data_IF_752058525313
#
_entry.id   IF_752058525313
#
_cell.length_a   1.000
_cell.length_b   1.000
_cell.length_c   1.000
_cell.angle_alpha   90.00
_cell.angle_beta   90.00
_cell.angle_gamma   90.00
#
_symmetry.space_group_name_H-M   'P 1'
#
loop_
_entity.id
_entity.type
_entity.pdbx_description
1 polymer ?
#
# COMPACT_ATOMS: atom_id res chain seq x y z
N UNK A 1 -14.60 -0.13 -16.30
CA UNK A 1 -15.60 -0.54 -15.13
C UNK A 1 -14.43 -1.51 -14.10
N UNK A 2 -13.67 -2.61 -14.80
CA UNK A 2 -12.80 -3.19 -13.62
C UNK A 2 -11.81 -2.17 -13.04
N UNK A 3 -11.10 -1.05 -13.99
CA UNK A 3 -10.77 -0.30 -13.18
C UNK A 3 -11.03 0.63 -11.49
N UNK A 4 -12.15 0.78 -11.81
CA UNK A 4 -13.42 1.51 -10.94
C UNK A 4 -13.76 0.40 -9.69
N UNK A 5 -14.37 -0.76 -10.07
CA UNK A 5 -13.98 -1.74 -9.42
C UNK A 5 -12.76 -2.06 -8.08
N UNK A 6 -12.03 -2.06 -9.10
CA UNK A 6 -10.64 -2.57 -8.23
C UNK A 6 -9.99 -0.94 -7.52
N UNK A 7 -10.39 -0.23 -8.12
CA UNK A 7 -9.84 1.45 -7.06
C UNK A 7 -11.49 1.23 -5.72
N UNK A 8 -12.45 1.22 -6.09
CA UNK A 8 -13.19 0.92 -4.70
C UNK A 8 -13.10 -0.05 -3.65
N UNK A 9 -12.25 -0.81 -3.82
CA UNK A 9 -11.72 -2.67 -3.36
C UNK A 9 -10.79 -2.33 -2.73
N UNK A 10 -10.18 -1.35 -2.69
CA UNK A 10 -8.97 -1.06 -2.21
C UNK A 10 -9.01 0.20 -1.19
N UNK A 11 -9.66 1.19 -1.79
CA UNK A 11 -9.96 2.24 -0.92
C UNK A 11 -11.12 2.35 0.49
N UNK A 12 -12.06 1.27 -0.21
CA UNK A 12 -12.63 0.64 1.16
C UNK A 12 -12.14 -0.63 1.86
N UNK A 13 -11.03 -0.84 1.72
CA UNK A 13 -10.17 -2.10 2.17
C UNK A 13 -11.00 -3.18 2.16
N UNK A 14 -11.81 -3.29 1.41
CA UNK A 14 -12.54 -4.60 0.78
C UNK A 14 -11.43 -5.59 0.42
N UNK A 15 -10.32 -5.40 -0.04
CA UNK A 15 -9.69 -6.57 -0.65
C UNK A 15 -7.80 -5.66 -0.39
N UNK A 16 -7.11 -6.69 0.33
CA UNK A 16 -5.69 -6.42 0.04
C UNK A 16 -5.17 -5.54 -0.46
N UNK A 17 -3.93 -4.58 -0.45
CA UNK A 17 -3.24 -3.58 -1.26
C UNK A 17 -2.90 -4.77 -2.57
N UNK A 18 -2.69 -3.73 -3.52
CA UNK A 18 -2.24 -4.37 -4.95
C UNK A 18 -1.40 -3.58 -5.56
N UNK A 19 -0.64 -3.29 -6.41
CA UNK A 19 0.00 -2.15 -7.56
C UNK A 19 -1.41 -2.34 -8.23
N UNK A 20 -2.18 -1.34 -8.47
CA UNK A 20 -2.70 -1.15 -9.67
C UNK A 20 -2.17 0.20 -10.25
N UNK A 21 -2.07 -0.62 -11.69
CA UNK A 21 -1.40 0.51 -12.89
C UNK A 21 -2.83 0.41 -14.30
N UNK A 22 -2.74 2.08 -14.04
CA UNK A 22 -3.74 2.48 -15.09
C UNK A 22 -2.46 2.76 -16.12
N UNK A 23 -2.17 2.33 -17.02
CA UNK A 23 -1.26 1.73 -18.62
C UNK A 23 -2.04 2.27 -19.62
N UNK A 24 -1.42 3.29 -20.21
CA UNK A 24 -2.01 3.59 -22.13
C UNK A 24 -1.28 3.22 -22.52
N UNK A 25 -0.94 3.37 -23.91
CA UNK A 25 -0.34 3.40 -25.03
C UNK A 25 0.76 4.81 -24.57
N UNK A 26 1.75 4.97 -25.37
CA UNK A 26 2.85 6.04 -25.60
C UNK A 26 2.03 7.64 -26.05
N UNK A 27 1.90 8.37 -24.96
CA UNK A 27 1.63 9.77 -25.46
C UNK A 27 -0.31 9.46 -25.53
N UNK A 28 -0.94 8.24 -25.18
CA UNK A 28 -2.20 8.14 -24.83
C UNK A 28 -2.48 9.10 -23.60
N UNK A 29 -4.09 9.50 -23.84
CA UNK A 29 -4.83 10.58 -22.48
C UNK A 29 -5.99 10.15 -21.97
N UNK A 30 -6.60 9.02 -22.09
CA UNK A 30 -7.50 8.52 -21.80
C UNK A 30 -7.37 8.01 -19.85
N UNK A 31 -6.12 7.59 -19.57
CA UNK A 31 -6.24 7.65 -18.15
C UNK A 31 -5.72 8.71 -17.58
N UNK A 32 -5.27 9.68 -18.69
CA UNK A 32 -5.01 11.32 -17.61
C UNK A 32 -6.42 12.17 -17.68
N UNK A 33 -7.14 11.99 -18.48
CA UNK A 33 -8.98 12.47 -18.58
C UNK A 33 -9.56 11.91 -17.48
N UNK A 34 -9.71 10.97 -17.16
CA UNK A 34 -9.91 10.53 -15.99
C UNK A 34 -9.58 10.58 -14.81
N UNK A 35 -7.99 10.52 -14.37
CA UNK A 35 -7.61 11.49 -13.36
C UNK A 35 -7.46 12.39 -13.10
N UNK A 36 -7.83 13.34 -14.14
CA UNK A 36 -8.33 15.08 -14.48
C UNK A 36 -9.91 14.97 -13.79
N UNK A 37 -10.82 14.24 -14.09
CA UNK A 37 -12.29 13.84 -13.74
C UNK A 37 -12.27 13.95 -12.06
N UNK A 38 -11.34 12.50 -11.72
CA UNK A 38 -11.50 12.16 -10.32
C UNK A 38 -10.91 13.43 -9.38
N UNK A 39 -10.02 14.14 -9.87
CA UNK A 39 -9.13 15.59 -9.46
C UNK A 39 -10.64 16.88 -8.62
N UNK A 40 -10.89 16.96 -9.94
CA UNK A 40 -11.90 18.39 -10.47
C UNK A 40 -13.37 17.83 -9.93
N UNK A 41 -13.85 16.69 -9.94
CA UNK A 41 -15.57 16.24 -9.25
C UNK A 41 -14.68 15.10 -7.34
N UNK A 42 -14.37 14.08 -8.15
CA UNK A 42 -14.84 13.34 -6.44
C UNK A 42 -13.39 14.34 -5.48
N UNK A 43 -11.73 14.76 -5.56
CA UNK A 43 -11.51 15.19 -4.53
C UNK A 43 -11.68 16.91 -4.11
N UNK A 44 -12.02 17.70 -5.44
CA UNK A 44 -13.00 19.16 -4.67
C UNK A 44 -13.76 18.85 -3.56
N UNK A 45 -14.70 17.66 -4.37
CA UNK A 45 -16.04 17.86 -3.42
C UNK A 45 -16.19 16.74 -2.54
N UNK A 46 -14.57 16.58 -1.69
CA UNK A 46 -14.12 15.62 -0.50
C UNK A 46 -14.71 14.86 -0.76
N UNK A 47 -14.68 14.36 -1.94
CA UNK A 47 -15.69 12.51 -1.86
C UNK A 47 -14.81 11.41 -1.46
N UNK A 48 -13.34 11.75 -2.00
CA UNK A 48 -11.87 10.85 -1.48
C UNK A 48 -10.60 12.17 -0.80
N UNK A 49 -9.62 11.16 -0.55
CA UNK A 49 -8.76 12.18 0.17
C UNK A 49 -7.81 12.19 -0.71
N UNK A 50 -6.42 12.99 -0.41
CA UNK A 50 -5.63 13.24 -1.31
C UNK A 50 -4.73 12.30 -1.80
N UNK A 51 -4.79 11.57 -0.68
CA UNK A 51 -3.95 10.50 -0.38
C UNK A 51 -4.50 8.97 -0.93
N UNK A 52 -5.53 8.86 -2.01
CA UNK A 52 -6.09 7.94 -2.62
C UNK A 52 -5.26 8.23 -3.71
N UNK A 53 -5.06 8.89 -4.04
CA UNK A 53 -3.95 9.00 -5.97
C UNK A 53 -3.03 8.17 -5.64
N UNK A 54 -2.13 7.64 -4.36
CA UNK A 54 -1.51 6.78 -4.20
C UNK A 54 -2.05 5.58 -4.39
N UNK A 55 -3.25 4.66 -4.55
CA UNK A 55 -3.62 3.75 -4.14
C UNK A 55 -3.38 2.91 -6.06
N UNK A 56 -2.88 3.93 -7.07
CA UNK A 56 -2.53 3.58 -8.50
C UNK A 56 -1.50 4.48 -9.06
N UNK A 57 -1.18 3.81 -9.88
CA UNK A 57 -0.22 4.13 -10.80
C UNK A 57 -0.49 4.46 -12.37
N UNK A 58 -0.43 5.56 -12.79
CA UNK A 58 -1.01 6.45 -13.80
C UNK A 58 0.54 6.50 -14.67
N UNK A 59 0.66 5.34 -16.01
CA UNK A 59 2.26 5.39 -16.68
C UNK A 59 1.61 5.38 -18.36
N UNK A 60 2.32 5.46 -19.40
CA UNK A 60 2.13 4.79 -20.83
C UNK A 60 3.60 4.16 -20.86
N UNK A 61 4.43 4.23 -19.74
CA UNK A 61 5.54 3.70 -20.06
C UNK A 61 5.55 1.99 -19.49
N UNK A 62 5.29 0.90 -20.49
CA UNK A 62 5.39 -0.48 -20.04
C UNK A 62 6.81 -1.03 -19.21
N UNK A 63 7.68 -0.01 -19.29
CA UNK A 63 8.72 -0.45 -18.42
C UNK A 63 8.65 0.02 -16.91
N UNK A 64 8.08 1.36 -16.75
CA UNK A 64 7.72 1.85 -15.01
C UNK A 64 6.25 0.91 -14.83
N UNK A 65 5.46 0.31 -15.85
CA UNK A 65 4.36 -0.49 -15.18
C UNK A 65 5.27 -1.76 -14.58
N UNK A 66 5.98 -2.22 -15.47
CA UNK A 66 6.46 -3.95 -14.36
C UNK A 66 7.52 -3.25 -13.76
N UNK A 67 8.11 -2.47 -13.59
CA UNK A 67 8.67 -1.79 -11.84
C UNK A 67 8.07 -1.47 -11.19
N UNK A 68 6.83 -1.09 -10.87
CA UNK A 68 5.75 -0.95 -9.88
C UNK A 68 5.84 -2.00 -9.52
N UNK A 69 5.04 -3.05 -10.37
CA UNK A 69 4.51 -4.59 -10.32
C UNK A 69 5.79 -5.22 -9.10
N UNK A 70 7.19 -5.19 -10.00
CA UNK A 70 8.78 -5.76 -8.86
C UNK A 70 8.50 -4.64 -7.67
N UNK A 71 8.59 -3.59 -7.67
CA UNK A 71 8.98 -2.80 -6.69
C UNK A 71 8.08 -3.04 -5.33
N UNK A 72 6.65 -2.84 -5.89
CA UNK A 72 5.79 -3.62 -4.78
C UNK A 72 5.84 -4.76 -4.01
N UNK A 73 6.45 -5.52 -4.42
CA UNK A 73 6.75 -7.12 -3.96
C UNK A 73 8.20 -7.55 -3.49
N UNK A 74 8.89 -6.17 -3.67
CA UNK A 74 10.63 -6.70 -2.97
C UNK A 74 10.90 -6.76 -1.89
N UNK A 75 10.09 -6.05 -1.15
CA UNK A 75 9.82 -6.63 0.70
C UNK A 75 8.67 -6.46 0.76
N UNK A 76 7.43 -5.90 0.62
CA UNK A 76 6.06 -6.50 1.27
C UNK A 76 5.99 -7.98 -0.12
N UNK A 77 5.04 -9.06 1.26
CA UNK A 77 4.34 -9.85 0.56
C UNK A 77 3.01 -10.15 0.76
N UNK A 78 2.44 -9.64 1.67
CA UNK A 78 1.34 -9.88 1.91
C UNK A 78 1.04 -9.01 3.21
N UNK A 79 -0.64 -9.00 3.28
CA UNK A 79 -1.32 -8.63 4.68
C UNK A 79 -2.19 -9.28 5.12
N UNK A 80 -2.47 -9.14 6.21
CA UNK A 80 -4.20 -9.91 6.55
C UNK A 80 -4.18 -9.33 8.57
N UNK A 81 -5.69 -9.00 8.43
CA UNK A 81 -5.81 -8.82 9.96
C UNK A 81 -6.21 -10.26 10.83
N UNK A 82 -5.21 -10.18 12.04
CA UNK A 82 -5.23 -10.52 13.45
C UNK A 82 -5.44 -10.13 14.36
N UNK A 83 -7.11 -9.85 14.46
CA UNK A 83 -7.94 -9.43 15.66
C UNK A 83 -8.05 -7.46 15.02
N UNK A 84 -7.30 -7.13 15.84
CA UNK A 84 -7.38 -5.22 15.98
C UNK A 84 -6.19 -5.26 14.82
N UNK A 85 -5.25 -6.03 14.67
CA UNK A 85 -3.71 -5.75 14.12
C UNK A 85 -4.00 -6.24 12.96
N UNK A 86 -2.94 -5.07 12.35
CA UNK A 86 -2.98 -5.09 11.00
C UNK A 86 -1.57 -5.65 10.41
N UNK A 87 -1.19 -6.78 9.76
CA UNK A 87 -0.03 -7.59 9.87
C UNK A 87 0.53 -7.65 8.35
N UNK A 88 1.51 -6.64 7.98
CA UNK A 88 2.13 -6.86 6.55
C UNK A 88 3.66 -8.08 7.13
N UNK A 89 2.58 -8.86 5.90
CA UNK A 89 4.23 -10.09 5.97
C UNK A 89 5.73 -9.12 5.08
N UNK A 90 6.50 -9.45 5.01
CA UNK A 90 7.73 -9.07 4.37
C UNK A 90 8.70 -9.89 3.83
N UNK A 91 9.39 -10.10 3.02
CA UNK A 91 9.90 -11.16 2.28
C UNK A 91 11.57 -10.58 3.32
N UNK A 92 11.72 -10.07 4.13
CA UNK A 92 12.96 -9.33 4.94
C UNK A 92 12.98 -8.52 5.97
N UNK A 93 13.49 -8.49 6.92
CA UNK A 93 13.17 -6.98 7.81
C UNK A 93 13.69 -5.71 7.41
N UNK A 94 13.08 -4.86 7.19
CA UNK A 94 13.54 -3.37 7.48
C UNK A 94 14.47 -2.81 8.28
N UNK A 95 14.60 -1.80 7.84
CA UNK A 95 16.06 -1.45 8.86
C UNK A 95 15.14 -0.33 10.07
N UNK A 96 16.28 -0.26 11.16
CA UNK A 96 15.47 0.56 11.93
C UNK A 96 15.38 1.90 11.63
N UNK A 97 16.13 2.51 10.48
CA UNK A 97 16.03 3.40 10.16
C UNK A 97 14.50 4.19 9.58
N UNK A 98 14.34 2.86 8.24
CA UNK A 98 13.02 2.94 8.14
C UNK A 98 11.88 2.54 9.18
N UNK A 99 12.26 2.21 9.81
CA UNK A 99 11.17 1.69 11.03
C UNK A 99 10.65 2.62 11.96
N UNK A 100 11.69 3.79 12.31
CA UNK A 100 11.96 5.18 12.95
C UNK A 100 11.03 6.06 12.29
N UNK A 101 11.49 6.15 10.90
CA UNK A 101 10.84 6.82 9.41
C UNK A 101 9.14 6.71 9.36
N UNK A 102 8.85 5.06 9.47
CA UNK A 102 7.53 5.36 9.55
C UNK A 102 6.56 5.48 10.74
N UNK A 103 6.98 5.48 11.89
CA UNK A 103 6.86 5.90 13.34
C UNK A 103 6.74 7.26 13.37
N UNK A 104 7.51 8.04 12.73
CA UNK A 104 7.36 9.42 12.30
C UNK A 104 6.59 9.61 11.93
N UNK A 105 6.35 9.16 10.68
CA UNK A 105 5.65 10.09 9.29
C UNK A 105 4.58 9.40 9.28
N UNK A 106 3.95 8.38 9.63
CA UNK A 106 2.83 7.55 9.48
C UNK A 106 1.81 7.27 10.87
N UNK A 107 2.64 8.39 12.07
CA UNK A 107 1.45 7.82 13.08
C UNK A 107 0.00 8.00 13.09
N UNK A 108 -0.37 8.93 12.33
CA UNK A 108 -1.84 9.13 11.72
C UNK A 108 -2.79 8.47 11.07
N UNK A 109 -2.54 7.08 11.08
CA UNK A 109 -3.02 6.21 10.42
C UNK A 109 -2.94 5.20 11.42
N UNK A 110 -2.47 5.00 12.25
CA UNK A 110 -2.64 4.37 13.97
C UNK A 110 -3.74 4.74 14.50
N UNK A 111 -4.75 3.39 14.86
CA UNK A 111 -5.59 3.94 16.04
C UNK A 111 -5.06 3.81 16.80
N UNK A 112 -3.81 2.84 17.56
CA UNK A 112 -3.29 2.83 18.61
C UNK A 112 -2.01 2.71 18.60
N UNK A 113 -0.69 2.71 19.01
CA UNK A 113 0.71 2.43 19.18
C UNK A 113 1.09 2.61 18.48
N UNK A 114 2.36 1.85 17.96
CA UNK A 114 3.11 2.11 16.24
C UNK A 114 3.20 1.28 15.54
N UNK A 115 4.43 1.38 14.69
CA UNK A 115 4.49 0.21 13.64
C UNK A 115 5.60 -0.05 14.89
N UNK A 116 5.47 -2.29 14.58
CA UNK A 116 6.44 -2.71 15.42
C UNK A 116 6.60 -3.57 14.22
N UNK A 117 8.15 -4.37 14.57
CA UNK A 117 9.19 -5.45 13.93
C UNK A 117 8.57 -7.13 14.94
N UNK A 118 8.47 -7.97 14.36
CA UNK A 118 7.92 -9.16 15.00
C UNK A 118 7.90 -10.18 14.03
N UNK A 119 8.00 -11.43 14.83
CA UNK A 119 7.36 -12.48 14.42
C UNK A 119 6.13 -13.21 14.38
N UNK A 120 5.73 -14.51 13.69
CA UNK A 120 4.39 -14.77 13.30
C UNK A 120 3.92 -14.68 14.74
N UNK A 121 2.40 -14.31 14.48
CA UNK A 121 1.31 -14.07 15.74
C UNK A 121 0.84 -15.88 15.52
N UNK A 122 0.31 -16.16 17.03
CA UNK A 122 -0.19 -17.71 17.15
C UNK A 122 -1.15 -17.75 16.54
N UNK A 123 -2.34 -16.96 16.34
CA UNK A 123 -3.55 -16.77 15.15
C UNK A 123 -3.10 -17.01 13.71
N UNK A 124 -1.70 -17.29 13.25
CA UNK A 124 -1.38 -17.46 11.81
C UNK A 124 -0.71 -18.66 11.74
N UNK A 125 -1.06 -19.71 12.97
CA UNK A 125 -0.42 -20.97 13.15
C UNK A 125 -1.39 -21.71 11.29
N UNK A 126 -2.13 -21.10 10.91
CA UNK A 126 -3.18 -21.70 9.83
C UNK A 126 -2.06 -21.95 8.57
N UNK A 127 -1.21 -20.93 8.25
CA UNK A 127 -0.41 -20.78 7.41
C UNK A 127 0.41 -21.16 7.51
N UNK A 128 1.48 -22.36 7.65
CA UNK A 128 2.92 -22.92 8.35
C UNK A 128 3.91 -21.93 6.92
N UNK A 129 3.74 -22.16 6.19
CA UNK A 129 4.53 -21.70 4.81
C UNK A 129 5.07 -20.82 4.73
N UNK A 130 4.50 -19.68 5.91
CA UNK A 130 4.45 -17.99 6.01
C UNK A 130 5.31 -17.77 7.34
N UNK A 131 5.12 -18.94 8.28
CA UNK A 131 5.55 -18.86 9.90
C UNK A 131 7.02 -17.94 9.75
N UNK A 132 8.00 -17.86 8.76
CA UNK A 132 9.40 -17.58 8.76
C UNK A 132 9.46 -16.23 8.26
N UNK A 133 8.45 -15.72 7.49
CA UNK A 133 8.32 -14.31 7.23
C UNK A 133 8.63 -13.24 8.11
N UNK A 134 9.33 -12.27 7.92
CA UNK A 134 9.33 -11.20 9.35
C UNK A 134 7.74 -10.16 8.95
N UNK A 135 7.60 -9.95 9.93
CA UNK A 135 6.11 -8.67 10.23
C UNK A 135 6.29 -7.45 11.26
N UNK A 136 5.60 -6.77 10.06
CA UNK A 136 5.39 -5.12 10.66
C UNK A 136 4.07 -5.02 11.32
N UNK A 137 4.14 -5.22 11.82
CA UNK A 137 2.59 -4.81 12.35
C UNK A 137 1.99 -3.72 13.21
N UNK A 138 0.93 -3.27 13.08
CA UNK A 138 0.28 -2.01 13.41
C UNK A 138 -1.25 -1.87 13.72
N UNK A 139 -1.75 -1.22 14.50
CA UNK A 139 -3.13 -1.14 14.48
C UNK A 139 -3.55 0.18 13.90
N UNK A 140 -3.64 -0.70 12.32
CA UNK A 140 -4.93 0.68 11.45
C UNK A 140 -5.97 1.00 11.42
N UNK A 141 -5.83 2.62 11.53
CA UNK A 141 -7.41 2.89 11.57
C UNK A 141 -8.28 2.59 10.97
N UNK A 142 -8.25 1.60 9.76
CA UNK A 142 -9.04 1.06 8.69
C UNK A 142 -9.64 1.94 8.06
N UNK A 143 -9.28 3.58 7.86
CA UNK A 143 -9.57 4.47 6.60
C UNK A 143 -8.56 5.31 6.11
N UNK A 144 -7.20 5.80 6.26
CA UNK A 144 -6.14 5.66 5.63
C UNK A 144 -5.35 5.34 4.56
N UNK A 145 -6.59 4.02 3.74
CA UNK A 145 -5.56 3.22 2.92
C UNK A 145 -4.81 3.79 1.45
N UNK A 146 -4.87 5.25 0.76
CA UNK A 146 -3.72 5.62 0.23
C UNK A 146 -2.40 5.88 1.31
N UNK A 147 -2.36 6.33 2.37
CA UNK A 147 -1.28 6.33 3.13
C UNK A 147 -0.83 5.43 4.00
N UNK A 148 -1.61 4.26 3.70
CA UNK A 148 -1.13 2.90 4.09
C UNK A 148 -0.83 2.16 3.17
N UNK A 149 -1.13 2.05 1.44
CA UNK A 149 -0.25 2.28 0.56
C UNK A 149 1.55 3.16 0.37
N UNK A 150 1.15 4.00 0.87
CA UNK A 150 2.91 5.26 0.74
C UNK A 150 3.59 4.05 1.88
N UNK A 151 3.03 3.76 2.86
CA UNK A 151 3.90 2.65 4.13
C UNK A 151 4.08 1.66 3.64
N UNK A 152 3.57 1.08 2.19
CA UNK A 152 3.47 -0.29 1.72
C UNK A 152 5.00 0.45 0.60
N UNK A 153 4.98 1.90 -0.26
CA UNK A 153 6.04 1.89 -0.87
C UNK A 153 7.72 2.02 0.11
N UNK A 154 7.33 2.80 1.04
CA UNK A 154 8.58 3.25 1.91
C UNK A 154 9.11 1.67 2.58
N UNK A 155 8.25 0.75 3.04
CA UNK A 155 8.94 -0.71 3.10
C UNK A 155 9.58 -1.07 2.18
N UNK A 156 9.06 -0.94 0.87
CA UNK A 156 9.42 -1.35 -0.18
C UNK A 156 10.99 -0.93 -0.97
N UNK A 157 10.94 0.26 -0.80
CA UNK A 157 12.19 1.45 -0.63
C UNK A 157 13.28 0.96 -0.11
N UNK A 158 13.12 0.75 1.70
CA UNK A 158 14.47 0.27 2.47
C UNK A 158 15.57 -0.35 1.77
N UNK A 159 16.40 0.57 2.35
CA UNK A 159 18.04 -0.15 1.88
C UNK A 159 18.07 0.40 0.40
N UNK A 160 17.26 1.07 -0.40
CA UNK A 160 17.75 2.06 -1.51
C UNK A 160 18.03 3.45 -1.04
N UNK A 161 18.24 4.15 0.06
CA UNK A 161 18.14 5.37 0.14
C UNK A 161 20.27 5.48 -0.03
N UNK A 162 20.92 5.75 -1.31
CA UNK A 162 21.64 6.45 -1.61
C UNK A 162 21.86 7.79 -1.83
#
# INVERSE_FOLDING_TARGET
DEALEVLTLLQTGKRDLVPLVLLDYPGGTYWQAFVDFVREHLLAEQMISPTDFSLFKRTDSCVEAVEELLTFYRVFHSMRYVKQRLVLRLQRTISATTLDRLNRDYRNILARGEFQLRSALSEERDEPDLADLPRLALEFNRRDLGRLREVIDIVNRDGQDA
#
